data_IF_184272882601
#
_entry.id   IF_184272882601
#
_cell.length_a   1.000
_cell.length_b   1.000
_cell.length_c   1.000
_cell.angle_alpha   90.00
_cell.angle_beta   90.00
_cell.angle_gamma   90.00
#
_symmetry.space_group_name_H-M   'P 1'
#
loop_
_entity.id
_entity.type
_entity.pdbx_description
1 polymer ?
#
# COMPACT_ATOMS: atom_id res chain seq x y z
N UNK A 1 1.24 15.34 -8.28
CA UNK A 1 1.35 14.76 -7.15
C UNK A 1 1.69 12.86 -7.14
N UNK A 2 2.78 12.36 -6.28
CA UNK A 2 3.32 10.90 -6.25
C UNK A 2 2.77 10.14 -5.41
N UNK A 3 2.58 8.89 -5.43
CA UNK A 3 1.47 7.88 -4.66
C UNK A 3 1.72 7.98 -3.27
N UNK A 4 2.85 8.30 -2.54
CA UNK A 4 3.53 8.56 -1.48
C UNK A 4 2.56 9.67 -0.92
N UNK A 5 3.04 10.85 -1.66
CA UNK A 5 2.06 12.37 -1.42
C UNK A 5 -0.03 12.07 -1.42
N UNK A 6 -0.21 11.13 -2.51
CA UNK A 6 -1.96 10.94 -2.42
C UNK A 6 -2.08 9.76 -1.04
N UNK A 7 -1.00 9.10 -0.43
CA UNK A 7 -1.27 7.86 0.42
C UNK A 7 -1.21 9.12 1.84
N UNK A 8 -0.40 10.27 2.16
CA UNK A 8 -0.67 10.84 3.35
C UNK A 8 -2.08 11.72 3.22
N UNK A 9 -2.65 11.83 1.71
CA UNK A 9 -3.38 13.01 1.88
C UNK A 9 -4.91 11.99 2.23
N UNK A 10 -4.86 10.86 1.99
CA UNK A 10 -5.70 9.37 2.45
C UNK A 10 -6.01 9.77 3.69
N UNK A 11 -4.68 9.57 4.72
CA UNK A 11 -4.40 9.20 5.98
C UNK A 11 -5.16 10.44 6.42
N UNK A 12 -5.06 11.48 6.19
CA UNK A 12 -5.43 13.26 6.75
C UNK A 12 -6.75 12.68 6.60
N UNK A 13 -8.07 12.13 5.43
CA UNK A 13 -9.49 12.13 5.00
C UNK A 13 -10.18 10.93 5.76
N UNK A 14 -8.96 9.61 5.55
CA UNK A 14 -9.80 8.42 6.50
C UNK A 14 -8.72 7.53 6.67
N UNK A 15 -7.71 7.77 8.19
CA UNK A 15 -6.81 6.69 8.37
C UNK A 15 -6.89 5.20 8.03
N UNK A 16 -8.18 4.78 8.60
CA UNK A 16 -8.71 3.56 8.38
C UNK A 16 -8.48 3.02 6.97
N UNK A 17 -8.75 3.83 6.21
CA UNK A 17 -8.63 2.81 4.77
C UNK A 17 -7.50 2.14 4.24
N UNK A 18 -7.72 1.00 3.70
CA UNK A 18 -6.56 0.23 3.56
C UNK A 18 -5.97 0.51 1.99
N UNK A 19 -4.98 0.52 2.19
CA UNK A 19 -3.82 1.33 1.04
C UNK A 19 -2.56 -0.01 0.62
N UNK A 20 -2.72 -0.70 -0.64
CA UNK A 20 -2.25 -1.44 -1.39
C UNK A 20 -1.21 -0.47 -2.21
N UNK A 21 0.27 0.00 -1.58
CA UNK A 21 0.93 0.60 -2.99
C UNK A 21 1.62 -0.58 -3.87
N UNK A 22 1.69 -0.40 -5.18
CA UNK A 22 2.25 -0.45 -6.16
C UNK A 22 2.99 -0.01 -7.01
N UNK A 23 4.67 -0.15 -6.90
CA UNK A 23 5.86 0.14 -7.47
C UNK A 23 6.57 -0.46 -7.92
N UNK A 24 6.93 0.48 -9.56
CA UNK A 24 8.46 -0.09 -9.73
C UNK A 24 9.74 0.21 -9.61
N UNK A 25 9.71 1.16 -8.16
CA UNK A 25 10.60 1.33 -7.50
C UNK A 25 11.10 0.47 -6.30
N UNK A 26 11.76 -0.06 -6.63
CA UNK A 26 12.65 -0.67 -5.28
C UNK A 26 13.41 -0.45 -4.58
N UNK A 27 13.73 0.94 -4.01
CA UNK A 27 14.42 1.91 -3.28
C UNK A 27 13.84 1.62 -1.96
N UNK A 28 15.28 1.25 -1.11
CA UNK A 28 14.35 1.11 0.43
C UNK A 28 13.93 2.31 0.90
N UNK A 29 14.77 3.54 1.01
CA UNK A 29 13.72 4.62 1.14
C UNK A 29 12.45 4.83 0.91
N UNK A 30 12.04 4.54 -0.74
CA UNK A 30 10.58 4.61 -0.70
C UNK A 30 9.40 3.60 -0.21
N UNK A 31 9.96 2.45 0.28
CA UNK A 31 9.78 1.47 0.86
C UNK A 31 9.27 1.91 2.18
N UNK A 32 10.65 2.33 2.87
CA UNK A 32 10.33 2.97 4.48
C UNK A 32 9.86 4.12 4.34
N UNK A 33 9.34 4.95 3.86
CA UNK A 33 8.91 6.25 3.50
C UNK A 33 7.13 5.79 3.51
N UNK A 34 6.47 4.80 2.51
CA UNK A 34 5.77 4.34 2.47
C UNK A 34 5.26 3.27 3.47
N UNK A 35 5.67 3.22 4.48
CA UNK A 35 5.96 1.84 5.79
C UNK A 35 5.31 3.15 6.41
N UNK A 36 6.03 3.74 6.67
CA UNK A 36 5.93 5.36 7.53
C UNK A 36 4.11 6.25 7.43
N UNK A 37 4.57 6.51 6.22
CA UNK A 37 2.90 6.94 6.31
C UNK A 37 2.05 5.96 6.21
N UNK A 38 1.86 5.18 7.09
CA UNK A 38 0.48 3.82 7.19
C UNK A 38 0.31 3.40 5.79
N UNK A 39 0.95 2.67 5.24
CA UNK A 39 0.91 1.86 3.80
C UNK A 39 0.47 0.18 4.73
N UNK A 40 -0.85 -0.67 4.05
CA UNK A 40 -1.47 -1.43 4.33
C UNK A 40 -0.34 -2.52 3.88
N UNK A 41 0.51 -2.80 2.88
CA UNK A 41 0.62 -3.61 1.61
C UNK A 41 1.35 -2.72 0.74
N UNK A 42 2.62 -3.51 0.66
CA UNK A 42 3.43 -3.13 -0.31
C UNK A 42 3.58 -3.98 -1.37
N UNK A 43 3.75 -3.87 -3.19
CA UNK A 43 3.46 -4.21 -4.16
C UNK A 43 4.86 -4.52 -5.34
N UNK A 44 5.57 -5.09 -5.47
CA UNK A 44 6.99 -4.67 -6.37
C UNK A 44 6.22 -4.73 -8.03
N UNK A 45 6.46 -4.08 -8.79
CA UNK A 45 6.94 -4.77 -10.46
C UNK A 45 7.38 -5.19 -10.62
N UNK A 46 7.49 -5.95 -12.05
CA UNK A 46 6.64 -6.85 -12.02
C UNK A 46 6.14 -7.80 -11.37
N UNK A 47 4.72 -7.89 -11.01
CA UNK A 47 3.95 -8.99 -10.00
C UNK A 47 2.64 -10.39 -10.79
N UNK A 48 2.52 -11.06 -10.11
CA UNK A 48 1.45 -12.02 -11.03
C UNK A 48 0.22 -11.60 -10.53
N UNK A 49 -0.79 -12.14 -11.23
CA UNK A 49 -2.03 -11.81 -10.57
C UNK A 49 -2.42 -12.65 -9.26
N UNK A 50 -1.73 -13.51 -8.67
CA UNK A 50 -1.67 -14.48 -7.77
C UNK A 50 -0.71 -13.40 -6.47
N UNK A 51 0.19 -12.93 -6.66
CA UNK A 51 0.63 -11.92 -5.40
C UNK A 51 -0.29 -10.80 -5.62
N UNK A 52 -1.16 -10.31 -6.10
CA UNK A 52 -1.90 -8.86 -6.02
C UNK A 52 -2.87 -9.74 -5.17
N UNK A 53 -3.29 -11.00 -5.49
CA UNK A 53 -4.50 -11.61 -4.79
C UNK A 53 -4.30 -11.34 -3.29
N UNK A 54 -2.98 -11.99 -3.05
CA UNK A 54 -2.63 -12.67 -1.93
C UNK A 54 -2.40 -11.62 -0.88
N UNK A 55 -2.05 -10.21 -1.45
CA UNK A 55 -1.70 -8.96 -0.91
C UNK A 55 -3.32 -8.35 -0.31
N UNK A 56 -4.47 -8.33 -1.31
CA UNK A 56 -5.55 -7.53 -1.59
C UNK A 56 -6.09 -8.64 -0.14
N UNK A 57 -6.37 -10.14 -0.23
CA UNK A 57 -6.91 -10.84 1.17
C UNK A 57 -6.22 -10.73 2.38
N UNK A 58 -4.85 -10.32 1.95
CA UNK A 58 -4.21 -10.36 3.66
C UNK A 58 -4.98 -8.75 4.28
N UNK A 59 -4.79 -7.68 3.35
CA UNK A 59 -6.06 -6.29 3.38
C UNK A 59 -7.01 -6.48 4.28
N UNK A 60 -8.34 -7.08 3.22
CA UNK A 60 -9.84 -7.33 4.03
C UNK A 60 -9.95 -8.79 4.65
N UNK A 61 -8.60 -9.44 5.31
CA UNK A 61 -8.91 -10.21 6.70
C UNK A 61 -8.92 -9.48 7.74
N UNK A 62 -8.82 -8.49 7.87
CA UNK A 62 -8.44 -7.18 9.12
C UNK A 62 -10.00 -6.52 8.78
N UNK A 63 -10.65 -6.02 7.64
CA UNK A 63 -11.92 -6.00 7.90
C UNK A 63 -12.60 -6.76 8.25
N UNK A 64 -13.13 -6.77 9.56
CA UNK A 64 -14.00 -7.67 10.22
C UNK A 64 -15.40 -6.65 9.24
N UNK A 65 -16.19 -7.49 8.80
CA UNK A 65 -17.83 -7.24 8.35
C UNK A 65 -18.24 -7.76 9.84
#
# INVERSE_FOLDING_TARGET
MSGLQLLKKIREINPAMPVLMLSGDSSIDNVKAAMAAGVSQYLMKPFTSGDMQKRVRAMTKNLAV
#
